data_IF_336901253689
#
_entry.id   IF_336901253689
#
_cell.length_a   1.000
_cell.length_b   1.000
_cell.length_c   1.000
_cell.angle_alpha   90.00
_cell.angle_beta   90.00
_cell.angle_gamma   90.00
#
_symmetry.space_group_name_H-M   'P 1'
#
loop_
_entity.id
_entity.type
_entity.pdbx_description
1 polymer ?
#
# COMPACT_ATOMS: atom_id res chain seq x y z
N UNK A 1 1.52 16.32 -24.76
CA UNK A 1 0.52 16.93 -23.83
C UNK A 1 -1.14 16.35 -23.66
N UNK A 2 -1.60 17.30 -24.67
CA UNK A 2 -3.09 16.43 -24.62
C UNK A 2 -3.62 15.15 -25.39
N UNK A 3 -2.28 14.72 -25.78
CA UNK A 3 -2.57 13.48 -26.17
C UNK A 3 -2.69 12.18 -25.17
N UNK A 4 -1.97 12.60 -23.91
CA UNK A 4 -1.66 11.97 -22.51
C UNK A 4 -2.91 12.22 -21.81
N UNK A 5 -3.42 13.29 -21.65
CA UNK A 5 -4.51 13.47 -20.99
C UNK A 5 -5.72 12.91 -21.61
N UNK A 6 -5.96 12.70 -22.99
CA UNK A 6 -6.58 12.09 -23.77
C UNK A 6 -7.14 10.28 -23.17
N UNK A 7 -5.59 9.96 -23.46
CA UNK A 7 -5.64 8.62 -22.74
C UNK A 7 -5.96 8.01 -21.33
N UNK A 8 -5.35 9.44 -20.45
CA UNK A 8 -5.81 9.27 -19.32
C UNK A 8 -7.30 8.88 -18.87
N UNK A 9 -8.01 9.78 -19.70
CA UNK A 9 -9.62 9.67 -19.59
C UNK A 9 -10.08 8.32 -20.21
N UNK A 10 -9.22 8.15 -21.34
CA UNK A 10 -9.86 6.82 -22.17
C UNK A 10 -9.86 5.62 -21.07
N UNK A 11 -8.28 5.33 -20.43
CA UNK A 11 -8.34 4.25 -19.28
C UNK A 11 -9.02 4.31 -17.98
N UNK A 12 -9.59 5.76 -17.55
CA UNK A 12 -10.28 5.84 -16.71
C UNK A 12 -11.96 5.21 -16.82
N UNK A 13 -12.16 5.80 -18.28
CA UNK A 13 -13.33 5.05 -18.66
C UNK A 13 -13.58 3.82 -18.49
N UNK A 14 -12.33 3.25 -19.80
CA UNK A 14 -12.23 1.85 -20.00
C UNK A 14 -12.07 1.08 -18.16
N UNK A 15 -11.52 1.36 -17.49
CA UNK A 15 -11.28 0.67 -15.97
C UNK A 15 -13.28 0.88 -15.57
N UNK A 16 -13.81 2.16 -15.95
CA UNK A 16 -14.96 2.00 -15.20
C UNK A 16 -15.91 1.46 -16.08
N UNK A 17 -15.84 1.29 -17.17
CA UNK A 17 -16.42 0.06 -18.01
C UNK A 17 -15.87 -1.34 -17.67
N UNK A 18 -14.96 -1.79 -17.36
CA UNK A 18 -14.47 -3.16 -16.62
C UNK A 18 -15.54 -3.74 -15.62
N UNK A 19 -15.54 -2.33 -14.17
CA UNK A 19 -16.25 -2.64 -13.12
C UNK A 19 -18.01 -2.88 -13.48
N UNK A 20 -18.19 -2.11 -14.21
CA UNK A 20 -19.78 -2.15 -14.85
C UNK A 20 -19.64 -3.52 -15.72
N UNK A 21 -18.97 -4.24 -16.70
CA UNK A 21 -19.20 -6.02 -17.01
C UNK A 21 -18.30 -7.21 -16.19
N UNK A 22 -17.85 -6.48 -15.03
CA UNK A 22 -17.57 -7.40 -13.68
C UNK A 22 -18.43 -8.59 -13.63
N UNK A 23 -19.74 -8.41 -13.81
CA UNK A 23 -21.22 -9.23 -13.71
C UNK A 23 -21.40 -10.41 -14.78
N UNK A 24 -20.56 -10.19 -15.65
CA UNK A 24 -20.54 -10.87 -16.68
C UNK A 24 -19.36 -11.67 -17.46
N UNK A 25 -18.18 -11.51 -16.16
CA UNK A 25 -17.63 -12.27 -16.04
C UNK A 25 -17.33 -13.22 -15.07
N UNK A 26 -16.72 -14.72 -15.41
CA UNK A 26 -16.12 -15.03 -14.25
C UNK A 26 -14.87 -14.93 -12.64
N UNK A 27 -15.42 -14.92 -11.63
CA UNK A 27 -14.81 -14.23 -10.74
C UNK A 27 -13.57 -14.70 -10.56
N UNK A 28 -13.19 -16.16 -11.18
CA UNK A 28 -11.80 -16.86 -11.43
C UNK A 28 -10.74 -15.89 -12.22
N UNK A 29 -11.55 -15.19 -12.89
CA UNK A 29 -10.67 -14.76 -14.31
C UNK A 29 -10.74 -13.00 -14.01
N UNK A 30 -11.74 -12.76 -13.35
CA UNK A 30 -11.74 -11.44 -12.77
C UNK A 30 -11.79 -10.41 -11.37
N UNK A 31 -11.13 -11.09 -10.81
CA UNK A 31 -11.28 -11.37 -8.89
C UNK A 31 -10.88 -9.98 -8.69
N UNK A 32 -10.31 -9.15 -9.43
CA UNK A 32 -9.94 -7.65 -9.12
C UNK A 32 -10.45 -6.69 -9.36
N UNK A 33 -11.66 -6.86 -9.81
CA UNK A 33 -12.73 -5.98 -10.42
C UNK A 33 -13.85 -6.62 -9.77
N UNK A 34 -14.02 -7.65 -9.32
CA UNK A 34 -15.20 -8.61 -8.68
C UNK A 34 -16.00 -7.52 -7.85
N UNK A 35 -15.26 -6.64 -6.78
CA UNK A 35 -15.71 -6.04 -5.48
C UNK A 35 -16.81 -4.56 -6.11
N UNK A 36 -17.09 -4.61 -7.38
CA UNK A 36 -18.44 -4.15 -8.27
C UNK A 36 -19.38 -4.86 -8.24
N UNK A 37 -19.34 -6.26 -8.14
CA UNK A 37 -20.83 -6.78 -7.93
C UNK A 37 -21.27 -7.29 -7.07
N UNK A 38 -20.78 -6.88 -5.59
CA UNK A 38 -21.31 -6.54 -4.21
C UNK A 38 -22.17 -5.48 -4.41
N UNK A 39 -22.06 -3.80 -4.90
CA UNK A 39 -22.58 -3.01 -4.82
C UNK A 39 -24.15 -3.49 -5.16
N UNK A 40 -25.26 -2.79 -5.00
CA UNK A 40 -26.12 -2.66 -5.28
C UNK A 40 -26.49 -2.08 -6.62
N UNK A 41 -27.26 -2.65 -7.58
CA UNK A 41 -27.19 -1.85 -9.16
C UNK A 41 -27.29 -0.62 -9.34
N UNK A 42 -28.06 -0.15 -8.62
CA UNK A 42 -27.90 1.44 -8.95
C UNK A 42 -27.19 2.21 -7.87
N UNK A 43 -26.76 1.59 -6.76
CA UNK A 43 -25.28 2.48 -6.21
C UNK A 43 -24.27 2.23 -7.39
N UNK A 44 -24.14 0.69 -7.93
CA UNK A 44 -23.32 1.16 -8.62
C UNK A 44 -22.86 1.60 -10.16
N UNK A 45 -24.11 2.09 -10.91
CA UNK A 45 -24.23 2.54 -11.82
C UNK A 45 -24.03 3.78 -11.56
N UNK A 46 -24.96 4.51 -10.19
CA UNK A 46 -24.30 6.01 -10.29
C UNK A 46 -23.12 6.38 -9.68
N UNK A 47 -22.24 5.23 -9.23
CA UNK A 47 -20.84 6.23 -8.72
C UNK A 47 -20.25 5.90 -10.00
N UNK A 48 -20.35 4.84 -10.93
CA UNK A 48 -19.69 4.38 -12.06
C UNK A 48 -20.53 6.47 -12.84
N UNK A 49 -21.29 6.49 -13.21
CA UNK A 49 -21.83 7.86 -13.72
C UNK A 49 -20.66 9.16 -13.30
N UNK A 50 -20.94 8.81 -11.81
CA UNK A 50 -20.21 10.05 -11.30
C UNK A 50 -18.83 10.10 -11.48
N UNK A 51 -17.94 9.09 -11.74
CA UNK A 51 -17.00 8.84 -11.62
C UNK A 51 -16.66 8.88 -13.34
N UNK A 52 -17.34 8.89 -13.85
CA UNK A 52 -17.33 9.03 -15.37
C UNK A 52 -17.07 10.42 -15.82
N UNK A 53 -18.17 11.08 -15.20
CA UNK A 53 -18.35 12.64 -15.38
C UNK A 53 -17.04 13.51 -14.80
N UNK A 54 -16.75 12.80 -13.76
CA UNK A 54 -15.48 13.39 -13.13
C UNK A 54 -14.39 13.35 -14.30
N UNK A 55 -14.16 11.95 -14.27
CA UNK A 55 -13.07 11.87 -15.51
C UNK A 55 -12.79 12.84 -16.36
N UNK A 56 -14.31 12.84 -17.25
CA UNK A 56 -13.96 14.18 -18.53
C UNK A 56 -14.12 15.32 -18.08
N UNK A 57 -15.01 15.64 -17.40
CA UNK A 57 -14.88 17.43 -16.79
C UNK A 57 -14.35 17.48 -15.47
N UNK A 58 -13.82 16.92 -14.60
CA UNK A 58 -13.42 17.01 -13.64
C UNK A 58 -12.49 18.70 -13.44
N UNK A 59 -11.46 18.94 -14.63
CA UNK A 59 -10.98 20.05 -14.55
C UNK A 59 -12.04 21.48 -14.78
N UNK A 60 -12.90 21.10 -15.17
CA UNK A 60 -14.03 22.32 -15.01
C UNK A 60 -14.38 22.28 -13.42
N UNK A 61 -14.80 21.19 -12.81
CA UNK A 61 -15.04 21.35 -11.75
C UNK A 61 -13.72 21.62 -10.17
N UNK A 62 -12.45 21.69 -10.86
CA UNK A 62 -11.42 22.16 -10.54
C UNK A 62 -11.39 23.57 -10.78
N UNK A 63 -11.57 24.20 -11.77
CA UNK A 63 -11.55 25.79 -11.81
C UNK A 63 -11.95 26.07 -11.44
N UNK A 64 -13.55 25.55 -10.69
CA UNK A 64 -14.40 26.32 -10.13
C UNK A 64 -14.01 26.35 -8.83
N UNK A 65 -13.80 25.16 -8.42
CA UNK A 65 -12.98 25.11 -6.53
C UNK A 65 -11.57 25.75 -6.58
N UNK A 66 -11.06 25.95 -7.13
CA UNK A 66 -9.33 25.78 -7.18
C UNK A 66 -9.39 27.63 -6.79
N UNK A 67 -10.50 28.39 -6.38
CA UNK A 67 -10.20 29.43 -5.96
C UNK A 67 -10.23 29.68 -4.69
N UNK A 68 -11.47 28.94 -3.92
CA UNK A 68 -10.93 28.60 -2.32
C UNK A 68 -10.02 28.40 -2.35
N UNK A 69 -9.54 26.93 -2.67
CA UNK A 69 -8.19 26.63 -2.49
C UNK A 69 -6.72 27.46 -2.54
N UNK A 70 -7.08 28.54 -3.33
CA UNK A 70 -5.89 29.14 -3.43
C UNK A 70 -5.71 30.63 -2.56
N UNK A 71 -6.71 30.89 -1.65
CA UNK A 71 -6.64 31.72 -0.08
C UNK A 71 -5.94 30.79 0.69
N UNK A 72 -6.11 29.31 1.11
CA UNK A 72 -6.04 28.73 2.09
C UNK A 72 -4.44 28.46 2.28
N UNK A 73 -4.18 29.36 2.48
CA UNK A 73 -2.68 29.93 3.42
C UNK A 73 -3.09 29.24 4.72
N UNK A 74 -2.56 28.27 5.26
CA UNK A 74 -2.43 27.64 6.60
C UNK A 74 -1.76 28.64 6.97
N UNK A 75 -2.01 29.42 8.57
CA UNK A 75 -0.48 29.69 9.46
C UNK A 75 -0.44 28.77 10.01
N UNK A 76 0.43 28.35 10.28
CA UNK A 76 2.08 28.21 10.53
C UNK A 76 2.02 27.03 11.27
N UNK A 77 1.16 26.94 12.77
CA UNK A 77 0.57 25.94 13.33
C UNK A 77 -0.68 25.10 12.91
N UNK A 78 -1.51 25.95 12.08
CA UNK A 78 -2.67 25.12 11.93
C UNK A 78 -1.96 24.22 10.10
N UNK A 79 -1.34 24.61 9.68
CA UNK A 79 -0.36 23.49 8.59
C UNK A 79 -0.20 22.55 9.08
N UNK A 80 0.32 22.74 10.85
CA UNK A 80 0.81 21.36 11.81
C UNK A 80 -0.04 21.00 12.14
N UNK A 81 -1.20 21.14 12.18
CA UNK A 81 -2.30 20.73 12.94
C UNK A 81 -3.62 19.67 12.12
N UNK A 82 -3.58 20.44 11.11
CA UNK A 82 -4.90 19.90 9.99
C UNK A 82 -4.40 18.64 9.44
N UNK A 83 -3.10 18.36 8.91
CA UNK A 83 -2.60 16.62 8.65
C UNK A 83 -3.20 16.16 9.84
N UNK A 84 -3.24 16.22 11.52
CA UNK A 84 -3.42 15.51 12.29
C UNK A 84 -4.90 15.52 12.35
N UNK A 85 -5.59 16.55 12.19
CA UNK A 85 -6.91 16.81 12.60
C UNK A 85 -7.95 15.49 11.53
N UNK A 86 -7.29 16.13 10.53
CA UNK A 86 -7.56 14.85 9.00
C UNK A 86 -7.40 13.40 9.45
N UNK A 87 -6.46 13.14 9.83
CA UNK A 87 -5.92 11.91 10.17
C UNK A 87 -7.05 11.08 11.53
N UNK A 88 -7.14 12.28 12.54
CA UNK A 88 -8.05 11.58 13.82
C UNK A 88 -9.25 11.67 13.10
N UNK A 89 -9.82 12.95 12.29
CA UNK A 89 -11.13 12.63 11.78
C UNK A 89 -11.28 11.08 11.19
N UNK A 90 -10.28 10.19 10.06
CA UNK A 90 -10.42 9.62 8.86
C UNK A 90 -10.63 8.08 10.02
N UNK A 91 -10.33 8.09 11.45
CA UNK A 91 -10.53 7.20 12.17
C UNK A 91 -12.13 6.67 12.51
N UNK A 92 -12.91 7.75 12.01
CA UNK A 92 -14.28 7.61 11.83
C UNK A 92 -14.94 6.66 10.38
N UNK A 93 -14.78 6.63 9.17
CA UNK A 93 -14.88 6.28 8.17
C UNK A 93 -14.17 4.79 8.35
N UNK A 94 -12.74 4.47 8.71
CA UNK A 94 -12.49 3.38 8.92
C UNK A 94 -12.85 2.50 9.69
N UNK A 95 -13.15 2.88 10.88
CA UNK A 95 -14.22 2.04 12.10
C UNK A 95 -15.46 2.49 11.64
N UNK A 96 -16.24 2.66 10.93
CA UNK A 96 -17.72 2.27 10.59
C UNK A 96 -17.68 1.48 9.17
N UNK A 97 -16.65 1.41 8.30
CA UNK A 97 -16.56 0.70 7.50
C UNK A 97 -15.62 -0.48 7.35
N UNK A 98 -15.65 -0.96 8.25
CA UNK A 98 -15.02 -2.17 8.73
C UNK A 98 -15.09 -3.34 8.30
N UNK A 99 -14.20 -4.13 7.90
CA UNK A 99 -14.54 -5.70 7.71
C UNK A 99 -15.12 -6.57 8.78
N UNK A 100 -16.41 -7.24 8.07
CA UNK A 100 -17.13 -8.45 9.22
C UNK A 100 -16.59 -9.81 8.47
N UNK A 101 -15.88 -10.33 8.37
CA UNK A 101 -15.82 -11.49 7.58
C UNK A 101 -14.19 -11.85 7.53
N UNK A 102 -14.30 -13.14 7.85
CA UNK A 102 -12.50 -13.29 8.22
C UNK A 102 -12.08 -14.61 6.55
N UNK A 103 -12.86 -14.06 5.29
CA UNK A 103 -12.62 -14.98 3.55
C UNK A 103 -11.15 -15.04 3.70
N UNK A 104 -9.92 -13.63 3.78
CA UNK A 104 -8.91 -13.36 3.18
C UNK A 104 -7.80 -13.62 3.90
N UNK A 105 -6.85 -14.27 3.24
CA UNK A 105 -5.59 -14.51 3.72
C UNK A 105 -5.27 -15.74 4.88
N UNK A 106 -4.95 -15.21 6.09
CA UNK A 106 -4.94 -15.68 7.21
C UNK A 106 -5.66 -15.34 8.25
N UNK A 107 -6.81 -14.44 8.06
CA UNK A 107 -7.48 -13.61 9.18
C UNK A 107 -8.44 -15.13 9.67
N UNK A 108 -8.44 -15.56 9.25
CA UNK A 108 -9.25 -16.85 10.23
C UNK A 108 -8.60 -17.54 10.93
N UNK A 109 -6.83 -17.80 10.58
CA UNK A 109 -5.95 -18.27 11.58
C UNK A 109 -5.86 -17.27 12.45
N UNK A 110 -6.06 -16.46 12.56
CA UNK A 110 -5.39 -15.68 13.17
C UNK A 110 -6.34 -15.12 14.28
N UNK A 111 -7.47 -15.07 13.74
CA UNK A 111 -8.99 -15.11 14.66
C UNK A 111 -8.68 -15.86 15.49
N UNK A 112 -8.38 -17.53 15.11
CA UNK A 112 -8.60 -18.72 16.46
C UNK A 112 -7.44 -18.88 16.89
N UNK A 113 -6.24 -19.04 16.12
CA UNK A 113 -4.91 -19.48 16.96
C UNK A 113 -4.40 -18.66 17.47
N UNK A 114 -4.23 -17.14 17.77
CA UNK A 114 -4.03 -16.13 18.79
C UNK A 114 -4.56 -15.91 20.59
N UNK A 115 -6.33 -16.68 20.41
CA UNK A 115 -7.10 -16.77 21.87
C UNK A 115 -6.62 -18.40 21.85
N UNK A 116 -6.16 -18.95 21.28
CA UNK A 116 -6.14 -20.74 21.28
C UNK A 116 -5.37 -21.23 22.46
N UNK A 117 -6.03 -22.23 23.61
CA UNK A 117 -5.58 -22.09 24.88
C UNK A 117 -4.13 -23.35 24.60
N UNK A 118 -4.29 -24.24 23.82
CA UNK A 118 -3.23 -25.33 23.66
C UNK A 118 -2.15 -24.83 22.38
N UNK A 119 -2.58 -24.08 21.49
CA UNK A 119 -1.49 -23.67 20.52
C UNK A 119 -1.28 -21.96 20.19
N UNK A 120 -1.70 -21.60 21.31
CA UNK A 120 -1.57 -20.29 21.21
C UNK A 120 -0.30 -19.16 20.69
N UNK A 121 -1.19 -18.89 19.47
CA UNK A 121 -0.09 -18.22 18.03
C UNK A 121 0.01 -16.83 19.16
N UNK A 122 1.45 -16.54 19.02
CA UNK A 122 2.32 -15.31 19.89
C UNK A 122 3.25 -15.01 19.14
N UNK A 123 4.21 -16.07 19.05
CA UNK A 123 5.54 -15.58 18.12
C UNK A 123 5.21 -16.35 16.47
N UNK A 124 6.37 -15.63 15.72
CA UNK A 124 6.29 -16.41 14.39
C UNK A 124 6.77 -14.85 13.61
N UNK A 125 8.15 -15.68 12.65
CA UNK A 125 9.07 -14.94 12.40
C UNK A 125 8.64 -14.67 11.09
N UNK A 126 7.32 -15.00 10.39
CA UNK A 126 6.73 -14.56 9.15
C UNK A 126 6.64 -12.87 9.85
N UNK A 127 6.04 -12.28 10.75
CA UNK A 127 5.19 -11.25 10.93
C UNK A 127 5.71 -11.59 13.31
N UNK A 128 7.44 -10.94 13.40
CA UNK A 128 7.47 -11.14 14.23
C UNK A 128 6.86 -10.25 15.44
N UNK A 129 6.86 -8.90 15.14
CA UNK A 129 6.11 -7.56 16.27
C UNK A 129 4.89 -7.63 15.64
N UNK A 130 4.27 -8.10 14.60
CA UNK A 130 2.97 -7.91 14.21
C UNK A 130 1.72 -8.65 15.48
N UNK A 131 2.24 -9.95 14.76
CA UNK A 131 1.76 -11.21 15.82
C UNK A 131 1.73 -11.17 17.14
N UNK A 132 3.15 -10.40 17.69
CA UNK A 132 3.36 -10.33 19.67
C UNK A 132 2.42 -9.37 19.39
N UNK A 133 2.24 -8.20 19.37
CA UNK A 133 1.89 -7.03 19.38
C UNK A 133 0.44 -6.96 19.66
N UNK A 134 -0.47 -8.01 18.93
CA UNK A 134 -1.94 -8.68 18.43
C UNK A 134 -2.03 -9.31 19.81
N UNK A 135 -1.51 -10.38 19.52
CA UNK A 135 -1.42 -11.48 20.93
C UNK A 135 -1.44 -10.85 22.08
N UNK A 136 -1.01 -9.63 22.57
CA UNK A 136 -0.73 -9.42 23.88
C UNK A 136 -1.96 -8.03 23.96
N UNK A 137 -2.17 -7.09 23.36
CA UNK A 137 -2.94 -6.46 23.19
C UNK A 137 -4.33 -6.84 23.17
N UNK A 138 -4.44 -8.14 22.38
CA UNK A 138 -6.43 -9.42 23.14
C UNK A 138 -5.99 -9.45 23.90
N UNK A 139 -4.56 -10.32 24.54
CA UNK A 139 -4.71 -10.80 25.91
C UNK A 139 -4.91 -9.89 26.81
N UNK A 140 -4.74 -8.60 27.07
CA UNK A 140 -5.22 -6.99 27.72
C UNK A 140 -6.32 -6.91 27.74
N UNK A 141 -6.98 -7.06 26.69
CA UNK A 141 -8.79 -6.47 26.52
C UNK A 141 -9.47 -7.65 26.79
N UNK A 142 -8.48 -8.58 27.10
CA UNK A 142 -9.50 -10.23 27.50
C UNK A 142 -9.54 -9.94 28.80
N UNK A 143 -8.57 -9.79 28.85
CA UNK A 143 -8.19 -9.41 30.59
C UNK A 143 -9.15 -8.10 31.64
N UNK A 144 -9.27 -7.15 30.81
CA UNK A 144 -10.00 -5.79 31.33
C UNK A 144 -11.31 -5.78 30.85
N UNK A 145 -11.84 -6.57 29.65
CA UNK A 145 -13.12 -6.21 28.54
C UNK A 145 -14.03 -7.78 28.67
N UNK A 146 -13.13 -9.00 28.97
CA UNK A 146 -13.64 -10.34 28.61
C UNK A 146 -13.79 -9.90 26.72
N UNK A 147 -13.06 -9.60 26.22
CA UNK A 147 -13.13 -9.76 24.88
C UNK A 147 -12.81 -10.98 24.11
N UNK A 148 -13.74 -12.62 23.72
CA UNK A 148 -13.23 -13.49 23.68
C UNK A 148 -12.55 -13.79 22.37
N UNK A 149 -12.32 -13.13 21.45
CA UNK A 149 -12.03 -13.16 20.33
C UNK A 149 -10.33 -11.86 20.05
N UNK A 150 -9.33 -12.10 19.12
CA UNK A 150 -8.31 -10.45 18.90
C UNK A 150 -9.02 -9.84 17.86
N UNK A 151 -10.33 -10.08 17.15
CA UNK A 151 -11.03 -9.37 16.02
C UNK A 151 -11.01 -7.71 16.44
N UNK A 152 -11.37 -7.25 17.91
CA UNK A 152 -11.56 -5.86 17.69
C UNK A 152 -10.56 -5.39 17.59
N UNK A 153 -9.52 -6.31 18.17
CA UNK A 153 -7.96 -5.71 18.84
C UNK A 153 -7.53 -4.87 16.88
N UNK A 154 -7.65 -6.10 16.28
CA UNK A 154 -7.40 -6.09 14.71
C UNK A 154 -8.21 -4.76 14.12
N UNK A 155 -9.25 -4.88 14.36
CA UNK A 155 -10.34 -3.56 14.18
C UNK A 155 -9.76 -2.32 14.42
N UNK A 156 -9.29 -1.93 15.45
CA UNK A 156 -8.88 -1.43 16.05
C UNK A 156 -7.29 -0.83 15.92
N UNK A 157 -6.66 -1.42 16.09
CA UNK A 157 -4.84 -1.37 15.49
C UNK A 157 -4.87 -1.25 14.02
N UNK A 158 -5.74 -1.75 13.19
CA UNK A 158 -6.25 -1.28 11.76
C UNK A 158 -6.23 0.13 11.62
N UNK A 159 -7.38 0.31 12.20
CA UNK A 159 -8.06 1.47 11.91
C UNK A 159 -6.98 2.81 12.09
N UNK A 160 -6.40 2.72 13.55
CA UNK A 160 -4.78 3.80 13.71
C UNK A 160 -4.05 3.83 13.28
N UNK A 161 -3.73 2.30 12.57
CA UNK A 161 -3.14 2.23 10.78
C UNK A 161 -3.24 3.42 9.97
N UNK A 162 -4.36 3.33 9.95
CA UNK A 162 -5.48 4.41 8.37
C UNK A 162 -5.12 5.64 8.49
N UNK A 163 -5.23 6.09 10.27
CA UNK A 163 -5.27 7.43 10.66
C UNK A 163 -3.37 7.67 10.50
N UNK A 164 -2.94 6.83 10.86
CA UNK A 164 -0.96 7.36 10.78
C UNK A 164 -0.78 7.50 9.35
N UNK A 165 -1.35 6.47 8.19
CA UNK A 165 -1.04 6.35 6.58
C UNK A 165 -1.57 7.38 6.29
N UNK A 166 -2.84 8.03 6.51
CA UNK A 166 -3.51 9.54 6.26
C UNK A 166 -2.82 10.70 6.71
N UNK A 167 -2.09 10.61 7.65
CA UNK A 167 -1.38 11.22 8.21
C UNK A 167 0.15 11.45 7.45
N UNK A 168 0.22 10.27 7.12
CA UNK A 168 2.00 10.37 6.49
C UNK A 168 1.95 10.35 5.09
N UNK A 169 0.44 9.97 4.43
CA UNK A 169 0.65 10.40 3.09
C UNK A 169 0.79 12.47 2.99
N UNK A 170 -0.13 12.53 3.70
CA UNK A 170 -0.39 14.10 3.60
C UNK A 170 1.32 15.06 3.67
N UNK A 171 1.98 14.56 5.09
CA UNK A 171 3.23 14.74 5.30
C UNK A 171 3.93 14.66 3.84
N UNK A 172 3.88 13.23 3.07
CA UNK A 172 4.63 12.78 1.62
C UNK A 172 3.90 14.09 0.39
N UNK A 173 3.11 14.05 0.64
CA UNK A 173 2.11 15.07 -0.43
C UNK A 173 2.63 16.73 -0.27
N UNK A 174 3.06 17.14 0.83
CA UNK A 174 3.47 18.22 1.49
C UNK A 174 5.20 18.29 0.77
N UNK A 175 6.27 17.11 1.51
CA UNK A 175 6.77 17.29 1.18
C UNK A 175 7.66 17.08 -0.56
N UNK A 176 6.58 16.57 -1.47
CA UNK A 176 6.47 16.10 -2.33
C UNK A 176 6.33 16.89 -3.51
N UNK A 177 5.06 17.91 -3.48
CA UNK A 177 4.60 18.42 -4.32
C UNK A 177 4.43 20.07 -3.66
N UNK A 178 4.89 20.62 -5.22
CA UNK A 178 5.43 22.07 -5.28
C UNK A 178 4.17 22.81 -4.90
N UNK A 179 2.77 22.74 -5.22
CA UNK A 179 1.62 23.37 -4.81
C UNK A 179 0.46 22.46 -4.61
N UNK A 180 -0.36 23.24 -4.16
CA UNK A 180 -1.89 22.37 -4.26
C UNK A 180 -2.24 21.40 -4.84
N UNK A 181 -1.45 21.76 -6.13
CA UNK A 181 -2.53 20.77 -7.30
C UNK A 181 -1.97 19.02 -7.42
N UNK A 182 -0.72 19.62 -7.05
CA UNK A 182 0.65 18.41 -7.43
C UNK A 182 0.55 17.77 -5.62
N UNK A 183 -0.20 18.21 -4.79
CA UNK A 183 -0.23 17.68 -2.99
C UNK A 183 -1.19 16.98 -3.26
N UNK A 184 -2.53 17.64 -3.89
CA UNK A 184 -3.55 16.98 -4.20
C UNK A 184 -3.87 15.75 -4.70
N UNK A 185 -3.45 16.04 -5.73
CA UNK A 185 -2.66 14.74 -7.10
C UNK A 185 -2.12 13.87 -6.12
N UNK A 186 -1.09 13.94 -4.94
CA UNK A 186 -0.48 12.75 -4.24
C UNK A 186 -1.44 12.16 -3.42
N UNK A 187 -2.15 13.03 -2.59
CA UNK A 187 -2.84 12.30 -1.47
C UNK A 187 -4.27 11.55 -2.07
N UNK A 188 -5.18 12.39 -3.31
CA UNK A 188 -6.21 11.73 -4.19
C UNK A 188 -5.49 9.98 -4.71
N UNK A 189 -4.18 9.49 -5.33
CA UNK A 189 -3.85 8.42 -5.55
C UNK A 189 -3.54 7.66 -4.62
N UNK A 190 -2.67 8.04 -3.24
CA UNK A 190 -2.79 7.51 -2.56
C UNK A 190 -3.92 6.69 -1.93
N UNK A 191 -4.91 7.97 -1.58
CA UNK A 191 -6.15 7.71 -1.00
C UNK A 191 -7.12 7.11 -1.45
N UNK A 192 -6.89 6.75 -3.00
CA UNK A 192 -8.16 5.68 -3.08
C UNK A 192 -7.37 4.26 -4.07
N UNK A 193 -5.94 3.79 -3.37
CA UNK A 193 -5.87 2.77 -3.96
C UNK A 193 -6.41 1.73 -3.12
N UNK A 194 -6.44 0.39 -3.36
CA UNK A 194 -7.20 -0.44 -3.15
C UNK A 194 -6.21 -0.92 -1.88
N UNK A 195 -5.18 -0.33 -1.49
CA UNK A 195 -4.77 -1.18 -0.36
C UNK A 195 -5.11 -0.19 0.94
N UNK A 196 -6.06 1.14 0.36
CA UNK A 196 -6.81 1.58 1.55
C UNK A 196 -7.66 -0.11 2.44
N UNK A 197 -8.19 -0.81 1.59
CA UNK A 197 -9.11 -2.04 2.43
C UNK A 197 -8.16 -1.96 3.35
N UNK A 198 -6.99 -2.20 3.69
CA UNK A 198 -6.06 -2.71 4.92
C UNK A 198 -6.47 -1.92 6.36
N UNK A 199 -6.82 -0.48 5.98
CA UNK A 199 -7.37 -0.16 7.04
C UNK A 199 -8.90 0.39 8.02
N UNK A 200 -9.28 -0.94 7.12
CA UNK A 200 -11.23 -0.87 7.72
C UNK A 200 -11.21 -1.97 8.40
N UNK A 201 -10.51 -1.90 9.45
CA UNK A 201 -10.59 -2.97 10.51
C UNK A 201 -9.72 -4.48 9.97
N UNK A 202 -8.98 -4.20 8.70
CA UNK A 202 -8.56 -5.47 8.37
C UNK A 202 -7.57 -6.37 9.22
N UNK A 203 -8.00 -8.18 9.04
CA UNK A 203 -7.50 -8.46 9.86
C UNK A 203 -6.57 -9.42 9.74
N UNK A 204 -5.01 -8.79 9.67
CA UNK A 204 -3.91 -9.35 8.86
C UNK A 204 -2.73 -8.49 9.44
N UNK A 205 -1.87 -8.89 9.01
CA UNK A 205 -0.33 -8.47 9.19
C UNK A 205 -0.13 -6.99 8.53
N UNK A 206 -0.88 -6.57 7.45
CA UNK A 206 -0.04 -5.87 6.41
C UNK A 206 -0.71 -4.01 6.73
N UNK A 207 -1.54 -3.75 7.59
CA UNK A 207 -1.68 -2.38 8.20
C UNK A 207 -0.45 -1.56 8.48
N UNK A 208 -0.16 -2.09 9.42
CA UNK A 208 1.20 -1.49 9.98
C UNK A 208 2.15 -1.79 9.16
N UNK A 209 2.41 -2.77 8.14
CA UNK A 209 3.31 -2.71 6.87
C UNK A 209 3.32 -1.51 5.88
N UNK A 210 2.24 -1.64 5.77
CA UNK A 210 1.83 -0.49 5.06
C UNK A 210 2.26 0.92 5.00
N UNK A 211 1.65 1.61 6.33
CA UNK A 211 2.04 2.29 7.09
C UNK A 211 3.91 2.66 7.05
N UNK A 212 4.39 1.71 7.49
CA UNK A 212 5.95 1.89 8.18
C UNK A 212 6.43 1.55 6.52
N UNK A 213 6.11 1.19 5.26
CA UNK A 213 6.16 2.23 3.79
C UNK A 213 6.31 2.81 3.39
N UNK A 214 4.88 3.68 3.56
CA UNK A 214 4.80 5.00 3.88
C UNK A 214 5.48 5.99 4.30
N UNK A 215 6.07 5.46 5.63
CA UNK A 215 6.88 6.47 6.62
C UNK A 215 8.47 6.77 5.80
N UNK A 216 8.92 5.41 5.46
CA UNK A 216 9.92 5.02 4.72
C UNK A 216 9.80 6.17 3.28
N UNK A 217 9.45 5.90 2.66
CA UNK A 217 9.00 6.62 1.52
C UNK A 217 8.93 8.20 1.66
N UNK A 218 8.25 8.95 3.02
CA UNK A 218 8.24 10.03 3.17
C UNK A 218 9.48 10.36 3.63
N UNK A 219 10.08 10.18 4.89
CA UNK A 219 11.71 9.77 5.41
C UNK A 219 12.82 9.95 4.51
N UNK A 220 13.04 9.00 3.26
CA UNK A 220 13.74 9.09 2.57
C UNK A 220 13.70 10.32 1.40
N UNK A 221 12.48 10.69 1.15
CA UNK A 221 12.04 11.86 0.33
C UNK A 221 13.07 12.81 1.08
N UNK A 222 12.27 13.05 2.23
CA UNK A 222 13.01 14.19 3.40
C UNK A 222 14.68 13.81 3.51
N UNK A 223 15.30 12.86 3.38
CA UNK A 223 16.57 12.85 3.32
C UNK A 223 17.20 13.23 2.08
N UNK A 224 16.19 12.97 0.83
CA UNK A 224 17.26 13.81 -0.25
C UNK A 224 16.80 15.41 -0.68
N UNK A 225 15.51 15.90 0.24
CA UNK A 225 15.50 16.98 -0.18
C UNK A 225 15.58 18.24 1.36
N UNK A 226 15.50 17.61 2.20
CA UNK A 226 16.29 18.78 3.49
C UNK A 226 16.92 18.05 4.69
N UNK A 227 17.75 17.36 4.13
CA UNK A 227 18.58 16.88 4.33
C UNK A 227 18.46 16.07 5.80
N UNK A 228 17.67 15.73 5.41
CA UNK A 228 16.90 14.91 7.25
C UNK A 228 18.17 13.27 7.11
N UNK A 229 18.78 13.05 8.32
CA UNK A 229 19.39 12.11 8.88
C UNK A 229 19.19 10.50 8.07
N UNK A 230 19.67 9.79 7.40
CA UNK A 230 19.59 9.10 6.77
C UNK A 230 19.26 7.72 8.20
N UNK A 231 19.39 7.56 8.94
CA UNK A 231 18.92 6.93 10.09
C UNK A 231 18.01 6.83 10.37
N UNK A 232 16.90 7.76 10.00
CA UNK A 232 15.73 7.77 10.01
C UNK A 232 14.88 6.92 8.99
N UNK A 233 15.06 7.41 7.51
CA UNK A 233 14.35 6.08 6.63
C UNK A 233 14.78 4.96 7.10
N UNK A 234 15.96 4.31 7.58
CA UNK A 234 16.55 3.22 7.77
C UNK A 234 15.62 2.85 9.50
N UNK A 235 15.91 3.53 10.42
CA UNK A 235 14.46 3.15 11.33
C UNK A 235 13.41 2.81 10.84
N UNK A 236 12.81 3.42 10.18
CA UNK A 236 11.46 3.39 9.80
C UNK A 236 11.07 1.97 8.61
N UNK A 237 12.56 1.57 8.16
CA UNK A 237 12.51 0.40 7.11
C UNK A 237 12.94 -0.91 8.32
N UNK A 238 13.76 -0.60 8.91
CA UNK A 238 14.00 -1.79 9.70
C UNK A 238 13.29 -1.99 10.87
N UNK A 239 11.87 -1.23 11.46
CA UNK A 239 10.73 -1.90 12.04
C UNK A 239 10.26 -2.65 11.35
N UNK A 240 10.26 -1.91 9.90
CA UNK A 240 9.02 -2.07 8.81
C UNK A 240 9.36 -3.98 8.75
N UNK A 241 10.37 -4.10 9.03
CA UNK A 241 10.78 -5.47 8.36
C UNK A 241 10.53 -6.52 9.65
N UNK A 242 10.76 -5.87 10.65
CA UNK A 242 9.91 -6.46 12.03
C UNK A 242 8.86 -6.76 12.31
N UNK A 243 7.71 -5.66 11.56
CA UNK A 243 6.43 -6.18 11.39
C UNK A 243 6.37 -7.10 10.22
N UNK A 244 6.98 -6.99 9.18
CA UNK A 244 6.55 -7.70 8.07
C UNK A 244 8.08 -7.99 7.15
N UNK A 245 8.53 -9.10 6.95
CA UNK A 245 9.81 -9.34 6.33
C UNK A 245 9.65 -9.44 5.07
N UNK A 246 8.16 -9.60 4.12
CA UNK A 246 8.65 -8.94 2.43
C UNK A 246 8.75 -7.76 2.64
N UNK A 247 8.83 -6.66 3.21
CA UNK A 247 9.66 -5.29 2.94
C UNK A 247 11.04 -5.60 2.73
N UNK A 248 11.86 -6.60 3.33
CA UNK A 248 13.56 -6.54 2.77
C UNK A 248 13.85 -6.38 1.28
N UNK A 249 12.38 -6.74 0.18
CA UNK A 249 12.95 -5.88 -1.02
C UNK A 249 13.18 -5.25 -0.73
N UNK A 250 12.93 -3.96 -0.07
CA UNK A 250 13.46 -2.33 -0.13
C UNK A 250 15.05 -2.06 0.35
N UNK A 251 15.35 -3.18 0.97
CA UNK A 251 16.65 -2.87 1.48
C UNK A 251 17.43 -2.01 0.48
N UNK A 252 17.43 -2.70 -0.71
CA UNK A 252 18.61 -2.22 -1.97
C UNK A 252 17.80 -0.89 -2.24
N UNK A 253 16.70 -0.34 -1.66
CA UNK A 253 16.51 1.18 -2.48
C UNK A 253 16.94 1.52 -0.97
N UNK A 254 17.01 1.41 0.14
CA UNK A 254 17.88 2.15 1.34
C UNK A 254 19.86 2.47 0.75
N UNK A 255 20.12 1.38 0.36
CA UNK A 255 21.70 1.02 -0.52
C UNK A 255 21.41 2.12 -1.23
N UNK A 256 21.01 2.62 -2.20
CA UNK A 256 20.66 3.65 -3.13
C UNK A 256 20.86 4.46 -2.83
N UNK A 257 19.68 4.96 -2.06
CA UNK A 257 19.37 6.10 -1.41
C UNK A 257 20.89 6.55 -0.72
N UNK A 258 21.53 5.87 -0.09
CA UNK A 258 22.78 6.40 0.97
C UNK A 258 23.98 6.28 -0.11
N UNK A 259 23.46 5.63 -1.22
CA UNK A 259 25.20 5.70 -2.53
C UNK A 259 24.19 7.60 -3.08
N UNK A 260 23.01 7.95 -3.17
CA UNK A 260 23.07 9.14 -4.16
C UNK A 260 23.34 10.45 -2.75
N UNK A 261 23.23 10.08 -1.51
CA UNK A 261 24.27 10.94 -0.47
C UNK A 261 25.54 11.03 -0.61
N UNK A 262 26.31 10.19 -1.12
CA UNK A 262 27.44 9.32 -1.05
C UNK A 262 27.93 10.59 -2.28
N UNK A 263 27.15 10.22 -3.16
CA UNK A 263 27.28 10.70 -4.88
C UNK A 263 27.57 11.89 -4.36
N UNK A 264 26.60 12.53 -3.45
CA UNK A 264 25.98 14.14 -3.53
C UNK A 264 27.53 14.86 -2.44
N UNK A 265 28.16 14.17 -2.45
CA UNK A 265 28.98 14.75 -1.15
C UNK A 265 28.27 15.09 0.82
N UNK A 266 27.13 14.63 0.68
CA UNK A 266 26.62 14.90 1.61
C UNK A 266 27.19 14.34 3.22
N UNK A 267 27.35 13.06 3.17
CA UNK A 267 28.00 12.33 4.06
C UNK A 267 29.50 11.36 3.57
N UNK A 268 30.04 10.80 4.42
CA UNK A 268 31.58 9.56 4.21
C UNK A 268 30.51 8.29 4.40
N UNK A 269 31.38 7.15 3.46
CA UNK A 269 30.65 5.82 3.62
C UNK A 269 30.60 5.75 4.86
N UNK A 270 31.53 5.46 5.90
CA UNK A 270 31.59 5.13 6.92
C UNK A 270 30.18 5.95 7.90
N UNK A 271 29.83 6.92 8.04
CA UNK A 271 28.63 7.74 8.31
C UNK A 271 27.46 7.30 7.71
N UNK A 272 27.23 7.01 6.55
CA UNK A 272 25.86 6.58 6.03
C UNK A 272 25.89 4.59 6.42
N UNK A 273 27.13 3.93 6.33
CA UNK A 273 27.14 2.45 6.50
C UNK A 273 26.83 2.64 8.18
N UNK A 274 26.82 3.24 9.27
CA UNK A 274 26.74 3.59 10.67
C UNK A 274 25.26 4.35 10.57
N UNK A 275 24.98 4.70 9.77
CA UNK A 275 23.24 5.10 10.27
C UNK A 275 22.36 4.42 9.45
N UNK A 276 22.77 3.35 8.90
CA UNK A 276 21.77 2.23 8.12
C UNK A 276 22.02 1.04 9.07
N UNK A 277 23.20 0.59 9.45
CA UNK A 277 24.05 -0.61 10.04
C UNK A 277 23.21 -0.39 11.64
N UNK A 278 23.09 0.59 12.40
CA UNK A 278 22.89 0.88 14.15
C UNK A 278 21.53 0.51 13.90
N UNK A 279 20.26 1.47 13.47
CA UNK A 279 19.39 0.83 13.63
C UNK A 279 18.90 -0.42 13.04
N UNK A 280 19.41 -1.02 12.25
CA UNK A 280 18.93 -2.68 12.07
C UNK A 280 19.77 -3.13 13.10
N UNK A 281 20.73 -3.44 13.26
CA UNK A 281 21.06 -4.11 14.79
C UNK A 281 20.47 -3.84 15.96
N UNK A 282 20.23 -2.71 16.27
CA UNK A 282 19.00 -2.35 17.32
C UNK A 282 18.37 -3.37 17.32
N UNK A 283 17.01 -3.11 16.02
CA UNK A 283 15.69 -3.39 15.89
C UNK A 283 15.98 -5.29 15.84
N UNK A 284 17.35 -5.86 15.30
CA UNK A 284 17.30 -7.33 15.01
C UNK A 284 17.78 -8.24 15.92
N UNK A 285 18.47 -7.82 16.83
CA UNK A 285 18.84 -7.47 18.50
C UNK A 285 17.54 -7.56 19.35
N UNK A 286 16.45 -6.70 19.09
CA UNK A 286 15.68 -6.60 19.92
C UNK A 286 14.42 -7.45 19.87
N UNK A 287 14.41 -8.26 18.18
CA UNK A 287 13.45 -8.96 17.54
C UNK A 287 14.23 -10.50 17.71
N UNK A 288 15.57 -10.75 17.90
CA UNK A 288 15.91 -12.05 18.44
C UNK A 288 15.66 -11.67 19.88
N UNK A 289 15.93 -11.21 20.33
CA UNK A 289 15.41 -11.20 21.93
C UNK A 289 14.26 -11.82 22.67
N UNK A 290 13.23 -10.85 22.00
CA UNK A 290 12.01 -11.11 21.75
C UNK A 290 11.50 -12.83 21.92
N UNK A 291 11.85 -13.01 20.82
CA UNK A 291 11.67 -14.63 19.87
C UNK A 291 12.21 -15.25 20.87
N UNK A 292 13.63 -15.43 21.46
CA UNK A 292 14.19 -16.17 21.98
C UNK A 292 13.89 -16.50 23.35
N UNK A 293 13.01 -14.92 23.74
CA UNK A 293 12.27 -15.03 25.02
C UNK A 293 11.17 -16.05 25.15
N UNK A 294 10.61 -16.23 24.24
CA UNK A 294 9.17 -16.59 23.70
C UNK A 294 9.55 -18.04 23.29
N UNK A 295 10.68 -18.68 23.62
CA UNK A 295 10.70 -20.26 22.99
C UNK A 295 10.83 -20.55 21.38
N UNK A 296 10.92 -18.83 20.97
CA UNK A 296 10.70 -19.17 19.45
C UNK A 296 11.64 -18.81 18.79
N UNK A 297 13.73 -19.20 19.04
CA UNK A 297 14.59 -18.98 18.60
C UNK A 297 14.96 -19.26 17.65
N UNK A 298 16.47 -19.18 16.93
CA UNK A 298 17.30 -19.61 15.58
C UNK A 298 15.91 -20.89 14.78
N UNK A 299 15.95 -22.12 15.85
CA UNK A 299 15.52 -23.41 15.83
C UNK A 299 13.92 -23.04 15.40
N UNK A 300 13.27 -21.87 15.42
CA UNK A 300 11.98 -22.39 14.89
C UNK A 300 11.98 -21.74 13.72
N UNK A 301 12.77 -20.48 13.83
CA UNK A 301 13.04 -19.74 11.80
C UNK A 301 13.56 -20.29 11.07
N UNK A 302 14.65 -21.91 11.58
CA UNK A 302 14.93 -22.61 10.21
C UNK A 302 14.30 -24.03 10.37
N UNK A 303 13.12 -24.21 11.38
CA UNK A 303 12.17 -25.41 11.58
C UNK A 303 10.86 -25.16 11.13
N UNK A 304 9.77 -24.74 12.03
CA UNK A 304 8.41 -24.97 11.96
C UNK A 304 8.29 -23.29 11.31
N UNK A 305 8.62 -22.04 11.51
CA UNK A 305 8.61 -20.87 11.01
C UNK A 305 9.76 -20.55 9.50
N UNK A 306 9.76 -21.55 8.99
CA UNK A 306 10.52 -21.52 7.69
C UNK A 306 10.33 -20.64 6.61
N UNK A 307 10.41 -19.49 6.37
CA UNK A 307 10.60 -18.74 5.29
C UNK A 307 10.22 -19.29 3.90
N UNK A 308 9.20 -18.86 3.34
CA UNK A 308 8.40 -19.24 2.15
C UNK A 308 7.27 -20.26 2.54
N UNK A 309 6.16 -19.53 3.43
CA UNK A 309 4.80 -19.88 3.09
C UNK A 309 5.00 -21.67 3.67
N UNK A 310 3.86 -22.47 3.96
CA UNK A 310 3.73 -23.70 3.94
C UNK A 310 4.10 -25.01 3.40
N UNK A 311 4.98 -24.78 2.33
CA UNK A 311 5.91 -25.53 1.86
C UNK A 311 7.20 -24.78 1.53
N UNK A 312 7.57 -23.76 2.23
CA UNK A 312 8.74 -23.31 2.36
C UNK A 312 9.52 -22.82 0.86
N UNK A 313 8.45 -22.83 -0.06
CA UNK A 313 8.95 -21.98 -1.19
C UNK A 313 8.84 -20.29 -1.12
N UNK A 314 9.83 -19.41 -1.27
CA UNK A 314 9.49 -18.40 -1.63
C UNK A 314 9.00 -18.10 -2.72
N UNK A 315 9.44 -19.13 -3.47
CA UNK A 315 9.42 -18.52 -5.34
C UNK A 315 8.32 -19.35 -6.10
N UNK A 316 8.05 -18.59 -7.13
CA UNK A 316 6.56 -19.30 -7.97
C UNK A 316 7.36 -20.41 -8.84
N UNK A 317 7.24 -21.52 -9.19
CA UNK A 317 7.85 -22.32 -9.77
C UNK A 317 8.05 -22.09 -11.31
N UNK A 318 9.26 -21.87 -11.94
CA UNK A 318 9.45 -21.76 -12.98
C UNK A 318 8.98 -22.50 -13.90
N UNK A 319 8.61 -24.14 -13.90
CA UNK A 319 8.13 -24.84 -14.98
C UNK A 319 6.99 -26.21 -14.66
N UNK A 320 7.26 -26.37 -13.29
CA UNK A 320 5.81 -27.56 -12.97
C UNK A 320 5.75 -27.00 -10.92
N UNK A 321 4.55 -27.37 -11.15
CA UNK A 321 3.71 -27.22 -9.91
C UNK A 321 4.12 -28.92 -9.13
N UNK A 322 4.49 -28.89 -7.68
CA UNK A 322 4.93 -29.76 -6.80
C UNK A 322 4.15 -30.21 -5.85
N UNK A 323 3.95 -28.90 -5.06
CA UNK A 323 3.06 -28.89 -4.00
C UNK A 323 1.55 -28.88 -4.41
N UNK A 324 1.04 -28.76 -2.71
CA UNK A 324 -0.60 -27.97 -3.26
C UNK A 324 -0.85 -26.39 -2.84
N UNK A 325 0.35 -26.05 -2.70
CA UNK A 325 0.59 -24.16 -2.24
C UNK A 325 1.43 -23.85 -3.41
N UNK A 326 1.21 -24.24 -4.50
CA UNK A 326 1.43 -23.50 -5.89
C UNK A 326 0.27 -24.08 -6.94
N UNK A 327 0.34 -22.59 -6.96
CA UNK A 327 -1.03 -22.77 -8.21
C UNK A 327 -0.82 -22.69 -9.53
N UNK A 328 0.63 -22.22 -9.89
CA UNK A 328 0.49 -21.80 -11.30
C UNK A 328 2.27 -21.72 -11.18
N UNK A 329 2.44 -21.92 -12.41
CA UNK A 329 4.17 -21.68 -12.84
C UNK A 329 4.09 -20.18 -13.50
N UNK A 330 5.94 -19.60 -13.29
CA UNK A 330 6.17 -18.38 -13.61
C UNK A 330 5.55 -17.90 -14.88
N UNK A 331 6.03 -18.89 -16.23
CA UNK A 331 4.92 -18.38 -17.15
C UNK A 331 3.68 -18.52 -17.97
N UNK A 332 3.27 -19.10 -16.76
CA UNK A 332 1.54 -19.46 -17.40
C UNK A 332 0.60 -18.69 -17.74
N UNK A 333 -0.63 -18.56 -18.50
CA UNK A 333 -1.09 -17.64 -18.32
C UNK A 333 -2.04 -17.01 -16.81
N UNK A 334 -2.43 -18.24 -16.26
CA UNK A 334 -3.00 -18.52 -14.81
C UNK A 334 -2.00 -17.34 -14.24
N UNK A 335 -0.72 -17.16 -14.24
CA UNK A 335 -0.19 -16.61 -13.20
C UNK A 335 -0.15 -14.90 -13.76
N UNK A 336 -0.27 -14.62 -14.97
CA UNK A 336 0.28 -13.36 -15.90
C UNK A 336 -1.63 -13.21 -15.25
N UNK A 337 -2.49 -13.46 -15.19
CA UNK A 337 -3.97 -13.70 -14.92
C UNK A 337 -4.10 -13.32 -13.32
N UNK A 338 -3.49 -13.95 -12.81
CA UNK A 338 -3.53 -13.35 -11.34
C UNK A 338 -2.75 -11.80 -10.74
N UNK A 339 -1.57 -11.91 -11.41
CA UNK A 339 -0.84 -10.54 -11.60
C UNK A 339 -1.53 -9.44 -12.19
N UNK A 340 -2.31 -9.57 -13.17
CA UNK A 340 -3.14 -8.26 -13.72
C UNK A 340 -4.12 -8.15 -12.91
N UNK A 341 -5.14 -9.33 -12.61
CA UNK A 341 -6.12 -8.88 -11.30
C UNK A 341 -5.25 -8.13 -10.06
N UNK A 342 -4.31 -8.49 -9.87
CA UNK A 342 -3.90 -8.03 -8.17
C UNK A 342 -3.50 -6.60 -8.66
N UNK A 343 -2.52 -5.79 -9.54
CA UNK A 343 -2.80 -4.77 -9.83
C UNK A 343 -4.03 -4.23 -10.57
N UNK A 344 -5.07 -4.52 -11.08
CA UNK A 344 -6.67 -3.91 -11.11
C UNK A 344 -6.98 -3.77 -9.46
N UNK A 345 -6.83 -4.79 -8.43
CA UNK A 345 -7.48 -4.97 -7.52
C UNK A 345 -5.91 -3.68 -6.49
N UNK A 346 -5.37 -3.66 -6.39
CA UNK A 346 -4.33 -2.80 -5.62
C UNK A 346 -3.76 -1.09 -6.22
N UNK A 347 -3.64 -0.97 -7.51
CA UNK A 347 -3.52 -0.05 -8.14
C UNK A 347 -3.92 -0.20 -9.65
N UNK A 348 -5.01 0.33 -10.01
CA UNK A 348 -5.76 -0.27 -11.36
C UNK A 348 -5.39 1.42 -12.17
N UNK A 349 -4.92 2.17 -11.71
CA UNK A 349 -4.65 3.78 -12.49
C UNK A 349 -3.52 3.83 -12.23
N UNK A 350 -2.50 2.92 -12.15
CA UNK A 350 -0.97 3.61 -11.52
C UNK A 350 -0.39 3.03 -12.71
N UNK A 351 0.22 1.93 -12.53
CA UNK A 351 1.14 0.95 -13.29
C UNK A 351 0.79 1.45 -15.29
N UNK A 352 -0.53 1.74 -15.40
CA UNK A 352 -1.02 2.08 -17.10
C UNK A 352 -0.69 3.49 -17.42
N UNK A 353 -0.83 4.11 -16.06
CA UNK A 353 -0.54 5.56 -15.99
C UNK A 353 0.90 5.77 -16.37
N UNK A 354 1.79 5.17 -15.32
CA UNK A 354 3.47 5.30 -15.73
C UNK A 354 3.43 4.87 -16.71
N UNK A 355 2.79 4.23 -17.42
CA UNK A 355 3.41 3.56 -18.69
C UNK A 355 2.60 4.39 -20.06
N UNK A 356 1.94 4.72 -19.89
CA UNK A 356 0.55 6.09 -20.55
C UNK A 356 2.35 7.07 -20.82
N UNK A 357 2.33 7.50 -19.58
CA UNK A 357 3.27 8.49 -19.52
C UNK A 357 5.20 8.22 -19.82
N UNK A 358 5.52 7.30 -19.93
CA UNK A 358 6.89 7.01 -20.14
C UNK A 358 6.71 6.63 -21.61
N UNK A 359 5.34 6.50 -22.19
CA UNK A 359 5.13 6.16 -23.59
C UNK A 359 5.24 7.57 -24.47
N UNK A 360 4.25 8.18 -23.90
CA UNK A 360 3.71 9.34 -24.82
C UNK A 360 4.41 10.97 -24.10
N UNK A 361 5.17 10.87 -23.21
CA UNK A 361 5.56 11.65 -22.01
C UNK A 361 7.14 11.21 -21.98
N UNK A 362 7.64 10.50 -22.63
CA UNK A 362 9.17 9.97 -22.27
C UNK A 362 10.15 11.58 -22.26
N UNK A 363 9.93 12.57 -22.96
CA UNK A 363 10.92 13.38 -23.33
C UNK A 363 10.80 14.14 -21.71
N UNK A 364 9.56 14.48 -20.85
CA UNK A 364 8.97 14.95 -19.94
C UNK A 364 9.76 14.84 -18.69
N UNK A 365 9.95 13.22 -19.04
CA UNK A 365 10.54 11.90 -17.66
C UNK A 365 11.56 13.05 -17.34
N UNK A 366 11.98 12.80 -15.65
CA UNK A 366 13.07 13.81 -15.03
C UNK A 366 14.22 12.44 -14.64
N UNK A 367 14.57 11.77 -15.22
CA UNK A 367 15.39 11.21 -15.61
C UNK A 367 16.86 11.12 -14.52
N UNK A 368 17.21 12.31 -15.12
CA UNK A 368 18.34 12.63 -13.80
C UNK A 368 18.13 12.76 -12.56
N UNK A 369 17.03 13.48 -11.57
CA UNK A 369 16.42 13.26 -10.34
C UNK A 369 17.04 12.32 -9.89
N UNK A 370 17.73 12.44 -8.72
CA UNK A 370 17.75 11.21 -7.91
C UNK A 370 16.27 10.87 -7.16
N UNK A 371 15.11 11.59 -6.27
CA UNK A 371 13.97 11.16 -6.00
C UNK A 371 13.38 10.83 -7.44
N UNK A 372 13.38 10.87 -8.76
CA UNK A 372 12.81 9.72 -9.36
C UNK A 372 13.42 8.45 -9.91
N UNK A 373 14.29 8.38 -9.91
CA UNK A 373 15.31 7.09 -9.64
C UNK A 373 15.25 6.46 -8.45
N UNK A 374 15.38 6.72 -7.31
CA UNK A 374 14.79 6.12 -6.36
C UNK A 374 13.46 5.76 -6.06
N UNK A 375 12.34 6.42 -6.49
CA UNK A 375 10.84 5.59 -6.65
C UNK A 375 10.83 4.76 -7.55
N UNK A 376 11.82 4.67 -8.73
CA UNK A 376 11.54 4.25 -10.03
C UNK A 376 12.07 2.71 -9.50
N UNK A 377 13.05 2.57 -8.86
CA UNK A 377 13.69 1.52 -8.14
C UNK A 377 13.04 1.04 -7.19
N UNK A 378 12.28 1.34 -6.11
CA UNK A 378 10.88 0.84 -5.36
C UNK A 378 10.09 0.51 -5.96
N UNK A 379 9.69 1.25 -6.43
CA UNK A 379 8.42 0.47 -7.28
C UNK A 379 8.87 -0.76 -8.49
N UNK A 380 9.82 -0.70 -8.99
CA UNK A 380 10.33 -1.84 -9.74
C UNK A 380 10.85 -3.07 -8.67
N UNK A 381 11.23 -3.13 -7.82
CA UNK A 381 11.40 -3.91 -6.75
C UNK A 381 10.04 -4.61 -6.08
N UNK A 382 9.35 -4.10 -5.49
CA UNK A 382 7.94 -4.39 -5.16
C UNK A 382 7.39 -4.99 -6.64
N UNK A 383 7.65 -4.31 -7.67
CA UNK A 383 6.74 -5.55 -8.67
C UNK A 383 7.41 -6.51 -8.89
N UNK A 384 8.72 -6.39 -9.02
CA UNK A 384 9.51 -7.96 -9.07
C UNK A 384 8.89 -8.88 -8.00
N UNK A 385 8.86 -8.27 -6.47
CA UNK A 385 8.16 -9.46 -5.59
C UNK A 385 6.73 -9.83 -6.29
N UNK A 386 6.16 -9.04 -6.50
CA UNK A 386 4.75 -9.33 -6.89
C UNK A 386 4.49 -10.16 -7.86
N UNK A 387 5.23 -10.01 -9.10
CA UNK A 387 5.91 -11.49 -9.92
C UNK A 387 6.51 -12.71 -9.47
N UNK A 388 7.08 -12.37 -8.54
CA UNK A 388 8.20 -13.69 -8.24
C UNK A 388 7.76 -14.54 -6.88
N UNK A 389 6.72 -13.99 -6.14
CA UNK A 389 6.57 -14.60 -5.21
C UNK A 389 5.71 -15.21 -4.90
N UNK A 390 5.55 -16.65 -4.48
CA UNK A 390 4.88 -17.45 -4.38
C UNK A 390 3.17 -17.24 -3.49
N UNK A 391 2.22 -17.03 -3.98
CA UNK A 391 1.15 -16.90 -2.92
C UNK A 391 0.11 -18.16 -2.54
N UNK A 392 0.49 -18.58 -1.40
CA UNK A 392 -0.16 -20.06 -0.73
C UNK A 392 -1.54 -19.95 -1.38
N UNK A 393 -2.25 -18.94 -1.21
CA UNK A 393 -3.62 -19.49 -1.07
C UNK A 393 -3.89 -18.63 -2.47
N UNK A 394 -2.91 -18.76 -3.22
CA UNK A 394 -3.57 -17.80 -4.60
C UNK A 394 -3.78 -16.55 -4.05
N UNK A 395 -3.31 -15.79 -5.55
CA UNK A 395 -3.66 -14.26 -5.73
C UNK A 395 -4.61 -13.66 -5.04
N UNK A 396 -5.95 -14.03 -5.04
CA UNK A 396 -6.80 -13.63 -4.74
C UNK A 396 -7.11 -13.97 -3.13
N UNK A 397 -6.87 -14.77 -2.46
CA UNK A 397 -6.97 -14.75 -0.91
C UNK A 397 -4.77 -13.89 -0.28
N UNK A 398 -4.51 -14.04 -1.11
CA UNK A 398 -2.52 -13.02 -0.85
C UNK A 398 -2.68 -11.68 -1.13
N UNK A 399 -4.23 -11.29 -1.56
CA UNK A 399 -4.23 -9.59 -2.32
C UNK A 399 -3.45 -8.73 -1.22
N UNK A 400 -3.44 -8.88 0.02
CA UNK A 400 -2.89 -7.83 0.76
C UNK A 400 -1.56 -8.01 1.11
N UNK A 401 -0.69 -9.21 0.98
CA UNK A 401 0.88 -8.98 0.92
C UNK A 401 1.66 -8.67 -0.24
N UNK A 402 0.83 -8.19 -1.02
CA UNK A 402 1.30 -7.39 -2.22
C UNK A 402 0.79 -6.25 -2.86
N UNK A 403 -0.48 -6.16 -1.35
CA UNK A 403 -1.14 -5.08 -2.02
C UNK A 403 -0.32 -3.29 -1.60
N UNK A 404 0.79 -3.37 -0.65
CA UNK A 404 1.48 -2.08 -0.48
C UNK A 404 2.53 -1.81 -1.46
N UNK A 405 2.85 -2.46 -2.15
CA UNK A 405 3.80 -2.84 -3.67
C UNK A 405 3.18 -1.53 -4.83
N UNK A 406 1.78 -1.06 -4.32
CA UNK A 406 0.84 -0.07 -4.80
C UNK A 406 1.77 1.18 -4.46
N UNK A 407 2.46 1.57 -3.39
CA UNK A 407 2.60 2.67 -2.61
C UNK A 407 3.47 3.47 -3.24
N UNK A 408 4.86 3.03 -3.61
CA UNK A 408 5.89 3.86 -4.18
C UNK A 408 5.53 3.86 -5.75
N UNK A 409 4.85 3.13 -6.62
CA UNK A 409 4.72 3.27 -7.80
C UNK A 409 3.76 4.35 -7.73
N UNK A 410 2.61 4.38 -7.14
CA UNK A 410 1.79 5.78 -7.03
C UNK A 410 2.71 7.30 -6.42
N UNK A 411 3.59 6.74 -5.42
CA UNK A 411 4.29 8.25 -5.30
C UNK A 411 5.12 8.70 -6.46
N UNK A 412 5.63 7.78 -7.25
CA UNK A 412 6.39 7.82 -8.40
C UNK A 412 5.75 8.32 -9.90
N UNK A 413 4.61 8.10 -9.80
CA UNK A 413 3.53 8.55 -10.90
C UNK A 413 3.18 10.24 -10.12
N UNK A 414 2.60 10.34 -9.23
CA UNK A 414 1.98 11.37 -8.74
C UNK A 414 4.05 12.52 -9.27
N UNK A 415 5.25 12.08 -8.78
CA UNK A 415 6.55 12.72 -9.11
C UNK A 415 6.15 13.24 -10.51
N UNK A 416 6.19 12.07 -11.62
CA UNK A 416 6.44 12.07 -12.62
C UNK A 416 5.63 13.10 -13.71
N UNK A 417 4.06 12.87 -12.94
CA UNK A 417 3.13 13.91 -13.44
C UNK A 417 3.18 15.04 -13.41
N UNK A 418 3.70 15.61 -12.25
CA UNK A 418 3.96 16.97 -11.63
C UNK A 418 4.88 17.67 -12.60
N UNK A 419 5.96 16.74 -13.16
CA UNK A 419 6.82 17.07 -13.79
C UNK A 419 6.69 16.98 -15.72
N UNK A 420 5.91 16.25 -15.82
CA UNK A 420 5.15 15.73 -17.48
C UNK A 420 4.20 16.92 -17.73
N UNK A 421 3.49 17.33 -16.86
CA UNK A 421 2.03 18.41 -16.34
C UNK A 421 2.11 19.57 -15.67
N UNK A 422 3.05 20.60 -16.56
CA UNK A 422 3.33 22.08 -16.26
C UNK A 422 2.12 22.57 -15.52
N UNK A 423 1.43 22.81 -16.93
CA UNK A 423 0.01 23.02 -16.57
C UNK A 423 -0.92 22.65 -15.98
N UNK A 424 -1.55 23.64 -14.53
CA UNK A 424 -2.05 22.80 -13.45
C UNK A 424 -3.62 22.31 -13.74
N UNK A 425 -4.23 23.39 -14.92
CA UNK A 425 -5.22 22.52 -15.49
C UNK A 425 -4.92 21.43 -16.08
N UNK A 426 -4.17 21.12 -16.78
CA UNK A 426 -3.64 19.58 -17.67
C UNK A 426 -3.20 18.65 -16.08
N UNK A 427 -2.92 18.85 -15.52
CA UNK A 427 -2.60 18.09 -14.51
C UNK A 427 -3.64 17.67 -13.44
N UNK A 428 -4.61 18.68 -13.25
CA UNK A 428 -6.11 18.51 -13.04
C UNK A 428 -6.80 17.34 -13.64
N UNK A 429 -6.75 18.05 -14.92
CA UNK A 429 -7.60 16.58 -15.67
C UNK A 429 -6.88 15.72 -15.98
N UNK A 430 -5.73 15.34 -15.53
CA UNK A 430 -5.08 14.31 -15.40
C UNK A 430 -5.40 13.37 -14.42
N UNK A 431 -5.15 13.72 -12.99
CA UNK A 431 -5.55 13.65 -11.72
C UNK A 431 -7.08 13.03 -11.34
N UNK A 432 -7.79 14.11 -12.04
CA UNK A 432 -9.42 13.88 -12.10
C UNK A 432 -9.78 12.11 -12.74
N UNK A 433 -9.20 12.22 -14.01
CA UNK A 433 -9.56 10.88 -14.92
C UNK A 433 -8.97 9.63 -13.91
N UNK A 434 -7.60 9.91 -13.46
CA UNK A 434 -7.19 8.77 -12.44
C UNK A 434 -7.71 8.61 -11.02
N UNK A 435 -7.79 9.23 -10.10
CA UNK A 435 -8.41 9.30 -9.14
C UNK A 435 -10.03 9.44 -8.98
N UNK A 436 -10.62 9.43 -9.88
CA UNK A 436 -12.01 8.99 -9.84
C UNK A 436 -12.70 7.76 -10.16
N UNK A 437 -11.92 6.83 -11.23
CA UNK A 437 -11.87 5.99 -11.84
C UNK A 437 -11.77 4.49 -10.42
N UNK A 438 -10.28 5.18 -9.98
CA UNK A 438 -9.56 4.22 -8.60
C UNK A 438 -10.38 4.62 -7.50
N UNK A 439 -10.95 5.81 -7.32
CA UNK A 439 -12.09 6.00 -6.00
C UNK A 439 -13.08 4.97 -6.50
N UNK A 440 -13.78 5.00 -7.59
CA UNK A 440 -15.45 3.73 -7.66
C UNK A 440 -14.60 2.58 -7.12
N UNK A 441 -12.69 2.29 -8.09
CA UNK A 441 -13.13 1.13 -7.62
C UNK A 441 -12.83 0.66 -6.11
N UNK A 442 -12.15 1.44 -5.33
CA UNK A 442 -11.50 1.51 -3.86
C UNK A 442 -12.97 1.58 -2.93
N UNK A 443 -14.35 2.33 -3.50
CA UNK A 443 -15.69 2.39 -2.73
C UNK A 443 -16.07 1.16 -2.91
N UNK A 444 -15.95 0.41 -3.60
CA UNK A 444 -16.69 -0.98 -4.21
C UNK A 444 -16.09 -1.82 -3.62
N UNK A 445 -14.52 -1.85 -3.46
CA UNK A 445 -13.33 -2.89 -2.18
C UNK A 445 -13.73 -2.72 -0.85
N UNK A 446 -13.80 -1.69 -0.60
CA UNK A 446 -14.21 -0.97 1.24
C UNK A 446 -16.02 -1.46 1.33
N UNK A 447 -16.76 -1.47 0.12
CA UNK A 447 -18.17 -1.94 0.64
C UNK A 447 -18.12 -3.29 0.46
N UNK A 448 -17.80 -3.85 0.02
CA UNK A 448 -17.49 -5.78 0.18
C UNK A 448 -17.09 -6.19 2.01
N UNK A 449 -16.19 -5.12 2.82
CA UNK A 449 -16.06 -5.58 3.85
C UNK A 449 -17.46 -5.49 4.32
N UNK A 450 -18.38 -4.74 4.47
CA UNK A 450 -19.18 -4.76 5.33
C UNK A 450 -20.45 -5.20 4.98
N UNK A 451 -20.32 -6.86 3.99
CA UNK A 451 -20.68 -7.83 3.97
C UNK A 451 -20.50 -8.82 4.99
N UNK A 452 -21.63 -9.92 5.79
CA UNK A 452 -21.31 -10.80 5.93
C UNK A 452 -20.62 -11.75 4.91
N UNK A 453 -20.31 -12.61 5.32
CA UNK A 453 -19.94 -13.06 4.50
C UNK A 453 -20.88 -14.66 4.50
N UNK A 454 -21.94 -15.00 3.07
CA UNK A 454 -22.75 -16.09 2.97
C UNK A 454 -21.38 -16.87 2.81
N UNK A 455 -21.83 -18.42 3.73
CA UNK A 455 -21.61 -19.21 3.82
C UNK A 455 -22.04 -20.01 2.38
#
# INVERSE_FOLDING_TARGET
MIRLIRSFRLWGLILIALHLAAPLLPEPLAWGVWPATYLPAGLRWSLALVAAALALRGDALWRRIRPAFAGLAWPGWLGRALPLVIAGLSVIPFYLFRIRHLRWGDAYILANAIPHPDVQLTYVWQAPLDVFLHARLWQLANRLWGWPDPIPVYWAVSTLCGAVFVWAALRLAASLGRDAAERLLTVGLLLTLGTMQLFFGYIENYSIMAVGVTLFLWLGLRTLRDGLPLAWPATALALTHAFHPSTIILAPGLLYLAYLLHRQGRASARQLLASMAVPYVIVLVGVFALMTAGQHGLDALLGVDAPGGADRRWFVPLFAVTTRWEHYTMFSLAHLLDILNQQLLSAPAIWPALILTAVLGWRALPRQDGVFRWLALLALLYLFLTLVWNPDYGGQRDWDLFSPAALPAAVLLAHVLGRALPDRAMLAAAGWALIAAQAFHTLAWIYQNTLPYAV
#
